data_IF_916502736161
#
_entry.id   IF_916502736161
#
_cell.length_a   1.000
_cell.length_b   1.000
_cell.length_c   1.000
_cell.angle_alpha   90.00
_cell.angle_beta   90.00
_cell.angle_gamma   90.00
#
_symmetry.space_group_name_H-M   'P 1'
#
loop_
_entity.id
_entity.type
_entity.pdbx_description
1 polymer ?
#
# COMPACT_ATOMS: atom_id res chain seq x y z
N UNK A 1 -5.70 -11.85 9.27
CA UNK A 1 -5.38 -10.41 9.05
C UNK A 1 -5.46 -10.35 8.07
N UNK A 2 -5.02 -8.97 7.84
CA UNK A 2 -5.07 -8.12 6.03
C UNK A 2 -3.47 -7.66 5.45
N UNK A 3 -3.25 -8.29 4.74
CA UNK A 3 -1.82 -7.92 4.22
C UNK A 3 -2.00 -7.02 2.49
N UNK A 4 -1.34 -5.81 2.72
CA UNK A 4 -1.45 -4.93 1.40
C UNK A 4 0.43 -5.25 0.90
N UNK A 5 0.19 -5.65 -0.60
CA UNK A 5 1.98 -5.79 -0.80
C UNK A 5 1.96 -4.76 -2.23
N UNK A 6 2.77 -4.15 -2.13
CA UNK A 6 2.74 -3.10 -3.21
C UNK A 6 4.80 -3.72 -4.09
N UNK A 7 4.00 -3.97 -5.59
CA UNK A 7 5.39 -4.25 -6.35
C UNK A 7 5.22 -2.70 -7.03
N UNK A 8 6.56 -2.85 -6.41
CA UNK A 8 7.62 -1.46 -7.57
C UNK A 8 7.87 -1.59 -8.29
N UNK A 9 7.77 -0.42 -9.14
CA UNK A 9 8.29 -0.88 -10.72
C UNK A 9 10.16 -0.59 -10.60
N UNK A 10 11.15 -1.09 -10.86
CA UNK A 10 12.11 -1.19 -10.88
C UNK A 10 12.90 -1.47 -9.84
N UNK A 11 12.09 -1.56 -8.59
CA UNK A 11 12.63 -2.18 -7.53
C UNK A 11 12.48 -3.77 -7.15
N UNK A 12 13.29 -4.18 -6.43
CA UNK A 12 13.43 -5.52 -5.66
C UNK A 12 12.47 -5.42 -4.37
N UNK A 13 12.17 -4.11 -4.06
CA UNK A 13 11.69 -4.42 -2.46
C UNK A 13 10.06 -4.32 -2.45
N UNK A 14 9.24 -5.21 -2.30
CA UNK A 14 8.29 -5.45 -2.32
C UNK A 14 7.26 -4.71 -0.72
N UNK A 15 7.08 -3.37 -0.73
CA UNK A 15 6.37 -3.06 0.61
C UNK A 15 4.90 -3.61 1.20
N UNK A 16 5.57 -4.29 2.27
CA UNK A 16 4.05 -4.91 2.77
C UNK A 16 3.30 -4.36 3.86
N UNK A 17 2.24 -3.94 4.04
CA UNK A 17 1.68 -2.69 4.66
C UNK A 17 0.39 -4.40 5.40
N UNK A 18 0.45 -3.83 6.60
CA UNK A 18 -0.48 -4.86 7.81
C UNK A 18 -1.33 -3.95 8.06
N UNK A 19 -2.98 -4.65 8.21
CA UNK A 19 -3.96 -4.54 8.92
C UNK A 19 -4.72 -5.52 9.79
N UNK A 20 -5.48 -4.96 10.84
CA UNK A 20 -5.91 -5.78 11.59
C UNK A 20 -7.09 -6.49 10.92
N UNK A 21 -8.33 -5.08 10.60
CA UNK A 21 -9.80 -5.24 9.99
C UNK A 21 -9.58 -5.44 8.51
N UNK A 22 -10.86 -6.28 8.40
CA UNK A 22 -10.99 -6.38 6.51
C UNK A 22 -11.66 -4.90 6.18
N UNK A 23 -11.66 -4.33 7.07
CA UNK A 23 -12.45 -2.87 6.16
C UNK A 23 -11.22 -2.02 6.24
N UNK A 24 -10.58 -2.00 7.10
CA UNK A 24 -9.33 -0.81 7.17
C UNK A 24 -8.61 -1.36 6.26
N UNK A 25 -8.46 -3.01 5.58
CA UNK A 25 -7.57 -3.64 4.38
C UNK A 25 -8.37 -3.00 3.11
N UNK A 26 -9.40 -2.73 3.30
CA UNK A 26 -10.38 -2.49 1.58
C UNK A 26 -9.74 -1.17 1.63
N UNK A 27 -10.28 -0.03 2.66
CA UNK A 27 -10.05 0.89 2.63
C UNK A 27 -8.80 1.55 2.17
N UNK A 28 -7.64 1.27 2.77
CA UNK A 28 -6.33 1.11 2.57
C UNK A 28 -6.13 0.80 0.90
N UNK A 29 -6.60 -0.51 0.65
CA UNK A 29 -6.25 -1.12 -1.13
C UNK A 29 -7.49 0.02 -2.01
N UNK A 30 -8.71 0.33 -1.91
CA UNK A 30 -8.86 1.55 -2.68
C UNK A 30 -8.67 2.71 -2.70
N UNK A 31 -8.20 3.03 -1.48
CA UNK A 31 -6.97 4.44 -1.37
C UNK A 31 -5.90 4.40 -2.12
N UNK A 32 -5.66 2.85 -2.12
CA UNK A 32 -3.81 2.96 -3.12
C UNK A 32 -4.58 2.84 -4.58
N UNK A 33 -5.03 2.30 -4.63
CA UNK A 33 -6.03 2.06 -6.47
C UNK A 33 -6.65 3.39 -7.08
N UNK A 34 -6.92 4.52 -6.04
CA UNK A 34 -7.49 5.59 -6.49
C UNK A 34 -6.59 6.73 -6.71
N UNK A 35 -5.37 5.87 -5.95
CA UNK A 35 -4.03 7.26 -6.10
C UNK A 35 -2.77 6.65 -7.56
N UNK A 36 -2.87 5.40 -7.80
CA UNK A 36 -2.36 5.43 -8.92
C UNK A 36 -3.66 6.08 -10.04
N UNK A 37 -4.75 5.38 -9.79
CA UNK A 37 -5.51 6.07 -10.95
C UNK A 37 -5.66 7.77 -11.02
N UNK A 38 -5.29 8.76 -10.00
CA UNK A 38 -5.11 9.88 -10.20
C UNK A 38 -4.16 10.48 -11.39
N UNK A 39 -4.98 11.45 -11.83
CA UNK A 39 -3.92 12.23 -13.30
C UNK A 39 -3.02 12.48 -12.67
N UNK A 40 -3.07 13.00 -11.63
CA UNK A 40 -1.38 13.70 -10.63
C UNK A 40 -0.92 12.62 -9.54
N UNK A 41 0.71 12.77 -10.13
CA UNK A 41 1.36 11.48 -9.45
C UNK A 41 1.71 12.56 -7.86
N UNK A 42 1.30 11.18 -6.64
CA UNK A 42 0.89 11.83 -5.56
C UNK A 42 2.14 10.91 -4.43
N UNK A 43 2.60 11.46 -3.69
CA UNK A 43 3.13 10.82 -2.48
C UNK A 43 2.53 10.70 -0.98
N UNK A 44 2.45 8.77 -1.57
CA UNK A 44 1.93 8.18 -0.15
C UNK A 44 2.32 7.96 0.93
N UNK A 45 1.87 8.21 1.70
CA UNK A 45 2.67 7.46 3.17
C UNK A 45 1.41 6.67 3.96
N UNK A 46 2.59 5.53 4.06
CA UNK A 46 1.39 4.11 4.59
C UNK A 46 2.12 3.95 5.27
N UNK A 47 1.63 3.24 6.45
CA UNK A 47 2.36 2.60 8.49
C UNK A 47 1.36 1.69 8.47
N UNK A 48 2.20 0.67 9.18
CA UNK A 48 1.69 -0.72 9.43
C UNK A 48 1.54 -0.66 11.15
N UNK A 49 -0.27 -1.50 11.35
CA UNK A 49 -0.28 -0.71 13.10
C UNK A 49 0.00 -1.70 13.77
N UNK A 50 0.48 -2.82 13.59
CA UNK A 50 1.78 -3.65 14.13
C UNK A 50 2.95 -3.15 14.48
N UNK A 51 3.56 -2.50 13.09
CA UNK A 51 4.76 -1.51 13.74
C UNK A 51 5.01 -0.29 12.93
N UNK A 52 4.17 0.32 13.85
CA UNK A 52 4.04 1.68 14.06
C UNK A 52 5.27 2.76 13.32
N UNK A 53 6.73 1.69 13.83
CA UNK A 53 7.61 2.81 13.37
C UNK A 53 8.39 2.48 12.25
N UNK A 54 7.38 1.39 11.58
CA UNK A 54 7.53 1.07 10.44
C UNK A 54 6.93 2.09 9.17
N UNK A 55 7.13 3.12 8.25
CA UNK A 55 7.07 4.05 7.43
C UNK A 55 7.66 3.41 6.43
N UNK A 56 5.95 4.09 5.66
CA UNK A 56 7.20 3.71 3.80
C UNK A 56 5.96 4.99 3.39
N UNK A 57 6.83 5.54 2.04
CA UNK A 57 6.52 6.07 1.39
C UNK A 57 7.09 5.73 0.24
N UNK A 58 5.82 5.83 -0.51
CA UNK A 58 5.85 5.54 -2.22
C UNK A 58 5.08 6.39 -3.29
N UNK A 59 6.09 6.65 -4.37
CA UNK A 59 5.01 7.86 -5.23
C UNK A 59 4.12 6.29 -6.00
N UNK A 60 3.20 7.13 -6.29
CA UNK A 60 1.70 6.37 -7.10
C UNK A 60 1.88 5.81 -8.24
N UNK A 61 2.83 6.64 -9.18
CA UNK A 61 3.29 6.61 -10.49
C UNK A 61 4.14 5.02 -10.71
N UNK A 62 4.76 4.75 -9.68
CA UNK A 62 5.90 3.83 -9.52
C UNK A 62 5.27 2.65 -9.02
N UNK A 63 4.29 2.38 -8.22
CA UNK A 63 3.08 1.58 -7.91
C UNK A 63 2.85 0.67 -9.54
N UNK A 64 3.37 -0.89 -9.44
CA UNK A 64 3.07 -1.61 -10.71
C UNK A 64 1.60 -2.21 -10.56
N UNK A 65 1.77 -2.87 -9.07
CA UNK A 65 0.53 -3.72 -9.08
C UNK A 65 0.23 -3.56 -7.26
N UNK A 66 -1.00 -3.82 -7.08
CA UNK A 66 -1.22 -4.37 -5.63
C UNK A 66 -2.13 -5.27 -5.16
N UNK A 67 -1.92 -5.60 -4.10
CA UNK A 67 -2.37 -7.00 -3.91
C UNK A 67 -2.88 -6.94 -2.06
N UNK A 68 -4.10 -7.01 -2.34
CA UNK A 68 -4.58 -7.63 -0.59
C UNK A 68 -4.90 -9.20 -0.40
N UNK A 69 -4.68 -9.38 0.69
CA UNK A 69 -4.34 -10.89 1.11
C UNK A 69 -4.92 -11.14 2.21
N UNK A 70 -5.29 -11.90 2.78
CA UNK A 70 -6.06 -12.73 4.53
C UNK A 70 -4.49 -13.30 4.96
N UNK A 71 -3.86 -12.97 5.50
CA UNK A 71 -2.88 -13.89 6.70
C UNK A 71 -3.05 -13.74 8.04
#
# INVERSE_FOLDING_TARGET
MFAIELTIRNSNTIPMIQRKGEEEANELYDKILAAINAEKNQLMKLSCERYPKKKIAVWSKDIAAVQLSEI
#
